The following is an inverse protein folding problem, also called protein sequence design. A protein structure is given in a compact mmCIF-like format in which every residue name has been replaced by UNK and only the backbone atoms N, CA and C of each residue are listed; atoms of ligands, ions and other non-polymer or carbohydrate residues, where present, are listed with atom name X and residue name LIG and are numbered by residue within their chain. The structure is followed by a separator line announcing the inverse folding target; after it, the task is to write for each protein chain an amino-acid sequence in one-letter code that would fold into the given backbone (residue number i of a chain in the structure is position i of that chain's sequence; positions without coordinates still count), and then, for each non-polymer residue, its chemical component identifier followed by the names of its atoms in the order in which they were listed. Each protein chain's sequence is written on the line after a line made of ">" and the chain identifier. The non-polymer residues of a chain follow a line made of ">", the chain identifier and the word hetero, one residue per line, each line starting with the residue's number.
data_IF_388376180302
#
_entry.id   IF_388376180302
#
_cell.length_a   1.000
_cell.length_b   1.000
_cell.length_c   1.000
_cell.angle_alpha   90.00
_cell.angle_beta   90.00
_cell.angle_gamma   90.00
#
_symmetry.space_group_name_H-M   'P 1'
#
loop_
_entity.id
_entity.type
_entity.pdbx_description
1 polymer ?
#
# COMPACT_ATOMS: atom_id res chain seq x y z
N UNK A 1 10.28 -13.48 19.34
CA UNK A 1 10.86 -14.64 18.37
C UNK A 1 9.88 -14.85 17.37
N UNK A 2 8.74 -15.59 17.75
CA UNK A 2 7.61 -15.69 17.04
C UNK A 2 7.60 -14.42 15.78
N UNK A 3 7.08 -13.52 15.89
CA UNK A 3 7.13 -11.89 14.82
C UNK A 3 7.93 -12.23 14.27
N UNK A 4 9.68 -12.32 14.43
CA UNK A 4 10.52 -12.44 13.60
C UNK A 4 10.70 -13.68 12.74
N UNK A 5 10.40 -14.68 13.12
CA UNK A 5 10.23 -15.81 11.74
C UNK A 5 9.19 -15.62 11.35
N UNK A 6 8.07 -14.49 11.43
CA UNK A 6 7.02 -14.79 10.35
C UNK A 6 7.21 -13.58 9.24
N UNK A 7 7.99 -12.31 9.98
CA UNK A 7 8.51 -11.61 8.97
C UNK A 7 9.59 -11.57 8.18
N UNK A 8 10.47 -12.93 8.08
CA UNK A 8 11.53 -13.36 7.86
C UNK A 8 10.56 -14.27 6.68
N UNK A 9 9.80 -15.22 7.30
CA UNK A 9 8.89 -16.11 6.17
C UNK A 9 8.28 -15.35 4.96
N UNK A 10 8.16 -14.14 5.60
CA UNK A 10 6.53 -13.07 4.73
C UNK A 10 8.02 -12.82 3.39
N UNK A 11 8.90 -12.25 4.19
CA UNK A 11 10.07 -11.58 3.35
C UNK A 11 10.50 -12.58 2.05
N UNK A 12 10.51 -13.92 2.61
CA UNK A 12 10.85 -15.31 2.12
C UNK A 12 10.22 -15.29 0.88
N UNK A 13 8.62 -15.79 1.13
CA UNK A 13 7.46 -15.94 -0.06
C UNK A 13 8.10 -14.93 -1.30
N UNK A 14 8.09 -13.58 -0.23
CA UNK A 14 8.15 -12.21 -1.89
C UNK A 14 9.20 -12.66 -2.86
N UNK A 15 10.60 -13.13 -1.92
CA UNK A 15 11.79 -13.13 -2.89
C UNK A 15 11.46 -14.48 -3.78
N UNK A 16 11.12 -15.60 -3.36
CA UNK A 16 10.91 -16.34 -3.87
C UNK A 16 9.23 -16.73 -5.00
N UNK A 17 8.47 -15.52 -4.93
CA UNK A 17 7.56 -15.61 -5.84
C UNK A 17 8.32 -14.18 -6.95
N UNK A 18 9.26 -13.64 -6.27
CA UNK A 18 9.83 -12.35 -7.29
C UNK A 18 8.63 -10.94 -7.51
N UNK A 19 7.88 -10.82 -6.02
CA UNK A 19 6.82 -9.88 -5.87
C UNK A 19 7.40 -8.40 -5.38
N UNK A 20 8.39 -8.04 -6.68
CA UNK A 20 8.77 -6.53 -6.49
C UNK A 20 8.12 -5.38 -6.31
N UNK A 21 6.87 -5.24 -6.91
CA UNK A 21 6.06 -3.69 -6.57
C UNK A 21 4.76 -4.24 -5.84
N UNK A 22 4.71 -3.33 -4.70
CA UNK A 22 3.78 -3.40 -3.90
C UNK A 22 3.10 -1.99 -3.90
N UNK A 23 1.40 -2.37 -4.44
CA UNK A 23 0.40 -0.95 -4.84
C UNK A 23 -0.60 -1.00 -3.72
N UNK A 24 -0.49 0.15 -2.77
CA UNK A 24 -1.43 0.49 -1.65
C UNK A 24 -2.21 1.78 -2.36
N UNK A 25 -3.71 1.59 -1.97
CA UNK A 25 -4.59 2.25 -2.49
C UNK A 25 -4.90 3.04 -1.44
N UNK A 26 -5.12 4.21 -1.29
CA UNK A 26 -5.51 5.60 -0.09
C UNK A 26 -6.64 6.13 -0.42
N UNK A 27 -7.38 5.81 -0.42
CA UNK A 27 -8.52 6.61 -1.02
C UNK A 27 -9.56 6.78 0.55
N UNK A 28 -9.96 7.69 0.72
CA UNK A 28 -10.75 8.17 1.51
C UNK A 28 -12.37 7.39 1.31
N UNK A 29 -13.07 6.87 2.42
CA UNK A 29 -14.21 6.33 2.66
C UNK A 29 -15.26 7.02 2.78
N UNK A 30 -16.42 7.57 2.19
CA UNK A 30 -17.48 8.47 2.53
C UNK A 30 -18.24 7.11 3.69
N UNK A 31 -18.10 7.86 5.01
CA UNK A 31 -18.79 7.11 6.13
C UNK A 31 -17.64 7.71 7.19
N UNK A 32 -16.07 7.03 6.83
CA UNK A 32 -15.41 7.16 8.34
C UNK A 32 -14.79 8.73 8.13
N UNK A 33 -14.45 8.93 9.46
CA UNK A 33 -13.87 10.41 9.73
C UNK A 33 -12.64 10.16 9.40
N UNK A 34 -12.31 11.74 8.84
CA UNK A 34 -10.80 11.52 8.49
C UNK A 34 -10.90 13.18 8.74
N UNK A 35 -9.34 13.56 8.25
CA UNK A 35 -9.05 14.72 8.26
C UNK A 35 -9.09 15.23 7.26
N UNK A 36 -8.54 14.65 6.19
CA UNK A 36 -8.78 15.19 4.75
C UNK A 36 -9.86 14.19 3.92
N UNK A 37 -10.45 15.07 3.29
CA UNK A 37 -10.92 14.62 2.37
C UNK A 37 -10.98 14.61 1.03
N UNK A 38 -11.71 13.33 -0.22
CA UNK A 38 -11.18 13.40 -1.27
C UNK A 38 -10.44 12.79 -1.51
N UNK A 39 -9.38 12.21 -0.53
CA UNK A 39 -7.98 11.67 -0.39
C UNK A 39 -7.88 10.70 -1.91
N UNK A 40 -7.20 10.29 -2.86
CA UNK A 40 -7.02 9.63 -3.94
C UNK A 40 -5.50 9.44 -4.72
N UNK A 41 -4.94 8.69 -3.62
CA UNK A 41 -3.03 8.92 -4.32
C UNK A 41 -2.77 7.23 -3.97
N UNK A 42 -2.22 6.64 -4.95
CA UNK A 42 -1.62 5.03 -5.19
C UNK A 42 0.25 5.13 -4.16
N UNK A 43 0.44 4.36 -3.54
CA UNK A 43 2.02 4.29 -3.03
C UNK A 43 2.32 3.03 -3.70
N UNK A 44 3.51 3.25 -4.56
CA UNK A 44 4.10 2.05 -5.59
C UNK A 44 5.83 1.84 -4.51
N UNK A 45 5.47 1.15 -3.80
CA UNK A 45 6.58 0.57 -3.05
C UNK A 45 7.87 -1.19 -3.44
N UNK A 46 8.63 -0.92 -4.17
CA UNK A 46 10.15 -1.57 -4.09
C UNK A 46 9.71 -2.43 -2.75
N UNK A 47 9.78 -3.78 -2.88
CA UNK A 47 9.94 -4.56 -1.75
C UNK A 47 10.80 -5.81 -1.65
N UNK A 48 11.62 -5.71 -2.30
CA UNK A 48 12.39 -7.09 -2.70
C UNK A 48 14.06 -6.77 -1.82
N UNK A 49 14.26 -5.13 -2.02
CA UNK A 49 15.36 -4.82 -1.53
C UNK A 49 15.36 -3.55 -0.21
N UNK A 50 16.63 -2.76 -0.43
CA UNK A 50 16.98 -1.87 0.92
C UNK A 50 17.37 -2.72 1.95
N UNK A 51 17.16 -1.95 3.62
CA UNK A 51 17.43 -2.45 4.77
C UNK A 51 16.84 -4.22 4.99
N UNK A 52 15.44 -4.70 4.41
CA UNK A 52 14.87 -5.19 4.71
C UNK A 52 15.84 -6.80 4.09
N UNK A 53 16.93 -7.02 4.24
CA UNK A 53 17.56 -7.94 3.79
C UNK A 53 18.40 -8.11 4.76
N UNK A 54 18.46 -7.85 5.51
CA UNK A 54 19.17 -8.34 6.89
C UNK A 54 20.14 -8.66 6.84
N UNK A 55 20.86 -8.27 6.36
CA UNK A 55 22.30 -7.96 6.14
C UNK A 55 22.78 -7.25 7.27
N UNK A 56 23.27 -7.60 8.53
CA UNK A 56 23.20 -7.07 9.59
C UNK A 56 24.96 -7.65 10.26
N UNK A 57 25.89 -6.99 10.53
CA UNK A 57 26.95 -7.90 11.12
C UNK A 57 28.22 -6.85 12.33
N UNK A 58 28.20 -7.57 13.09
CA UNK A 58 29.14 -6.50 14.13
C UNK A 58 30.56 -6.35 13.73
N UNK A 59 31.20 -5.31 13.45
CA UNK A 59 32.69 -5.14 13.18
C UNK A 59 33.19 -5.23 13.98
N UNK A 60 33.11 -4.61 14.93
CA UNK A 60 34.05 -4.79 16.73
C UNK A 60 32.62 -5.03 17.69
N UNK A 61 33.16 -5.07 19.06
CA UNK A 61 32.24 -5.33 19.79
C UNK A 61 31.52 -3.92 20.25
N UNK A 62 30.02 -3.81 19.76
CA UNK A 62 29.40 -2.47 20.10
C UNK A 62 28.88 -1.71 18.89
N UNK A 63 29.68 -2.41 17.35
CA UNK A 63 29.24 -1.36 16.48
C UNK A 63 28.72 -2.40 15.71
N UNK A 64 27.92 -2.17 15.03
CA UNK A 64 26.58 -2.93 14.18
C UNK A 64 26.82 -2.30 12.68
N UNK A 65 26.97 -2.60 11.85
CA UNK A 65 26.94 -2.35 10.37
C UNK A 65 25.04 -3.26 9.98
N UNK A 66 24.58 -2.42 9.35
CA UNK A 66 23.33 -2.42 8.77
C UNK A 66 23.10 -1.78 6.80
N UNK A 67 23.40 -3.10 5.97
CA UNK A 67 23.63 -2.84 4.69
C UNK A 67 22.16 -2.41 4.20
N UNK A 68 22.02 -1.46 3.38
CA UNK A 68 21.28 -0.98 2.26
C UNK A 68 21.66 -1.49 0.71
N UNK A 69 20.90 -2.06 0.17
CA UNK A 69 20.99 -2.83 -0.85
C UNK A 69 20.12 -2.11 -1.89
N UNK A 70 20.53 -1.23 -2.76
CA UNK A 70 19.74 -0.27 -3.69
C UNK A 70 20.50 -0.88 -5.51
N UNK A 71 19.77 -1.53 -6.15
CA UNK A 71 20.45 -2.33 -7.55
C UNK A 71 19.87 -1.12 -8.43
N UNK A 72 20.22 -1.04 -9.77
CA UNK A 72 19.49 -0.17 -10.84
C UNK A 72 18.35 -1.22 -11.28
N UNK A 73 18.92 -2.86 -10.93
CA UNK A 73 17.84 -3.61 -12.30
C UNK A 73 16.17 -3.23 -11.33
N UNK A 74 16.47 -3.47 -9.84
CA UNK A 74 15.23 -3.60 -9.08
C UNK A 74 14.30 -2.33 -8.92
N UNK A 75 15.25 -0.96 -9.32
CA UNK A 75 15.03 0.77 -9.52
C UNK A 75 14.18 0.75 -10.84
N UNK A 76 15.06 -0.12 -12.14
CA UNK A 76 14.39 0.60 -13.20
C UNK A 76 12.87 -0.29 -12.97
N UNK A 77 12.96 -1.77 -12.53
CA UNK A 77 11.12 -2.17 -12.84
C UNK A 77 10.40 -1.66 -11.81
N UNK A 78 10.61 -1.22 -10.60
CA UNK A 78 9.74 -0.38 -9.80
C UNK A 78 8.85 0.79 -10.73
N UNK A 79 10.25 1.38 -10.89
CA UNK A 79 10.19 2.65 -11.67
C UNK A 79 9.45 2.64 -12.82
N UNK A 80 9.05 1.58 -13.91
CA UNK A 80 8.42 1.40 -15.10
C UNK A 80 7.42 1.06 -14.78
N UNK A 81 6.94 0.20 -13.84
CA UNK A 81 5.95 -0.23 -13.26
C UNK A 81 4.99 0.86 -12.51
N UNK A 82 5.65 1.92 -12.02
CA UNK A 82 5.15 2.92 -11.60
C UNK A 82 4.52 3.95 -12.66
N UNK A 83 5.10 3.94 -13.53
CA UNK A 83 4.68 4.59 -14.87
C UNK A 83 3.51 4.27 -15.30
N UNK A 84 3.88 2.46 -15.96
CA UNK A 84 2.90 2.03 -16.68
C UNK A 84 1.53 1.76 -16.13
N UNK A 85 1.65 1.09 -14.25
CA UNK A 85 0.22 1.55 -13.52
C UNK A 85 -0.51 3.42 -13.59
N UNK A 86 0.42 4.23 -13.85
CA UNK A 86 -0.21 5.83 -14.02
C UNK A 86 -0.62 5.89 -15.27
N UNK A 87 -0.24 5.06 -16.23
CA UNK A 87 -0.85 5.29 -17.29
C UNK A 87 -2.25 4.55 -17.44
N UNK A 88 -2.55 3.16 -17.73
CA UNK A 88 -3.39 1.86 -17.17
C UNK A 88 -4.61 2.79 -16.13
N UNK A 89 -4.40 3.92 -15.42
CA UNK A 89 -5.62 4.05 -14.55
C UNK A 89 -5.65 5.54 -14.23
N UNK A 90 -4.79 6.02 -15.46
CA UNK A 90 -5.13 7.31 -15.96
C UNK A 90 -4.98 8.29 -15.20
N UNK A 91 -4.26 8.08 -14.30
CA UNK A 91 -3.24 9.09 -13.39
C UNK A 91 -2.33 9.79 -13.86
N UNK A 92 -2.08 11.31 -13.46
CA UNK A 92 -1.68 12.46 -14.27
C UNK A 92 -0.06 12.54 -13.84
N UNK A 93 0.16 11.93 -12.45
CA UNK A 93 1.56 12.37 -11.56
C UNK A 93 2.12 11.34 -11.42
N UNK A 94 3.43 11.23 -11.33
CA UNK A 94 3.90 10.30 -10.55
C UNK A 94 5.09 11.19 -9.69
N UNK A 95 5.33 10.47 -8.38
CA UNK A 95 6.43 11.64 -7.22
C UNK A 95 7.32 10.70 -6.93
N UNK A 96 8.63 10.20 -7.49
CA UNK A 96 9.82 9.59 -6.74
C UNK A 96 9.89 9.96 -5.63
N UNK A 97 9.98 9.20 -4.31
CA UNK A 97 10.00 9.51 -2.90
C UNK A 97 11.79 9.06 -2.53
N UNK A 98 12.63 9.91 -1.99
CA UNK A 98 14.18 9.36 -1.66
C UNK A 98 15.05 10.16 -0.40
N UNK A 99 16.07 9.89 -0.21
CA UNK A 99 16.89 10.82 0.41
C UNK A 99 17.69 10.64 -0.06
N UNK A 100 18.26 11.26 -1.41
CA UNK A 100 19.42 11.25 -2.18
C UNK A 100 20.29 12.86 -1.52
N UNK A 101 19.94 13.20 -1.02
CA UNK A 101 20.61 14.54 -0.48
C UNK A 101 21.77 14.20 0.98
N UNK A 102 21.33 13.18 1.43
CA UNK A 102 22.15 12.49 2.39
C UNK A 102 23.30 11.15 1.46
N UNK A 103 21.74 10.09 0.97
CA UNK A 103 22.61 8.87 0.78
C UNK A 103 22.42 9.37 -1.21
N UNK A 104 23.74 9.72 -1.00
CA UNK A 104 23.85 10.52 -3.01
C UNK A 104 24.42 9.09 -3.70
N UNK A 105 24.91 7.86 -3.45
CA UNK A 105 24.61 6.40 -4.06
C UNK A 105 23.40 5.71 -4.24
N UNK A 106 23.25 5.37 -3.13
CA UNK A 106 21.98 4.54 -3.56
C UNK A 106 20.48 5.02 -3.42
N UNK A 107 20.33 6.09 -2.94
CA UNK A 107 19.55 6.83 -3.23
C UNK A 107 19.53 8.02 -4.53
N UNK A 108 20.72 8.11 -5.03
CA UNK A 108 20.56 8.93 -6.18
C UNK A 108 20.87 8.05 -7.14
N UNK A 109 20.95 6.71 -7.16
CA UNK A 109 20.77 5.61 -8.34
C UNK A 109 19.35 5.24 -8.17
N UNK A 110 18.58 5.45 -7.41
CA UNK A 110 17.30 4.97 -7.72
C UNK A 110 16.44 6.15 -8.03
N UNK A 111 17.00 7.25 -7.93
CA UNK A 111 16.24 9.13 -8.41
C UNK A 111 16.87 9.03 -9.64
N UNK A 112 17.61 8.71 -10.21
CA UNK A 112 18.80 9.14 -11.45
C UNK A 112 17.63 7.99 -12.38
N UNK A 113 17.59 6.98 -11.72
CA UNK A 113 16.44 5.45 -12.55
C UNK A 113 15.18 6.06 -12.77
N UNK A 114 14.56 6.36 -11.93
CA UNK A 114 13.36 6.95 -12.07
C UNK A 114 12.99 8.48 -13.17
N UNK A 115 14.45 9.08 -13.03
CA UNK A 115 14.15 10.55 -13.89
C UNK A 115 14.45 9.72 -15.66
N UNK A 116 14.99 8.36 -15.49
CA UNK A 116 15.59 7.80 -16.74
C UNK A 116 14.22 7.42 -17.39
N UNK A 117 13.68 6.95 -16.45
CA UNK A 117 12.30 6.20 -17.04
C UNK A 117 11.00 7.28 -17.01
N UNK A 118 10.89 8.06 -16.30
CA UNK A 118 9.82 9.34 -16.79
C UNK A 118 10.03 9.73 -18.13
N UNK A 119 11.35 10.21 -18.58
CA UNK A 119 11.76 10.26 -20.31
C UNK A 119 10.98 9.36 -21.43
N UNK A 120 10.63 8.14 -21.23
CA UNK A 120 9.88 7.21 -22.12
C UNK A 120 8.52 7.28 -21.72
N UNK A 121 7.56 8.35 -20.43
CA UNK A 121 5.99 8.85 -20.73
C UNK A 121 5.92 10.21 -20.64
N UNK A 122 5.95 10.76 -21.10
CA UNK A 122 6.01 12.89 -21.20
C UNK A 122 4.69 12.52 -20.59
N UNK A 123 3.75 12.35 -21.30
CA UNK A 123 2.40 12.48 -20.76
C UNK A 123 2.25 12.57 -19.55
N UNK A 124 3.07 11.97 -18.42
CA UNK A 124 2.87 11.88 -16.90
C UNK A 124 3.85 12.67 -16.54
N UNK A 125 2.98 13.66 -15.58
CA UNK A 125 4.53 14.67 -14.60
C UNK A 125 5.12 13.64 -13.96
N UNK A 126 6.27 14.10 -13.88
CA UNK A 126 7.24 13.35 -12.70
C UNK A 126 7.87 14.53 -11.83
N UNK A 127 8.02 14.08 -10.52
CA UNK A 127 8.74 14.92 -9.48
C UNK A 127 9.00 14.28 -8.48
N UNK A 128 10.19 14.95 -7.84
CA UNK A 128 10.43 13.80 -6.64
C UNK A 128 10.70 14.75 -5.11
N UNK A 129 10.67 13.97 -4.35
CA UNK A 129 10.30 14.20 -3.06
C UNK A 129 11.53 13.54 -1.84
N UNK A 130 11.97 14.60 -1.09
CA UNK A 130 13.07 13.88 0.12
C UNK A 130 11.66 13.32 1.01
N UNK A 131 12.22 12.01 1.97
CA UNK A 131 11.13 11.55 2.25
C UNK A 131 10.50 12.19 3.72
N UNK A 132 11.41 12.87 4.56
CA UNK A 132 11.07 14.27 5.39
C UNK A 132 9.70 14.97 4.80
N UNK A 133 10.52 15.50 3.84
CA UNK A 133 9.52 16.66 3.29
C UNK A 133 8.13 15.88 3.20
N UNK A 134 8.30 14.39 2.57
CA UNK A 134 7.06 14.09 2.13
C UNK A 134 5.83 13.64 3.50
N UNK A 135 6.79 12.90 3.98
CA UNK A 135 5.81 12.82 5.54
C UNK A 135 4.94 14.35 5.93
N UNK A 136 5.59 15.78 6.05
CA UNK A 136 5.15 16.50 6.39
C UNK A 136 4.09 16.88 5.26
N UNK A 137 4.19 16.53 4.40
CA UNK A 137 3.24 17.10 3.33
C UNK A 137 2.17 16.22 3.29
N UNK A 138 2.05 14.78 3.13
CA UNK A 138 1.48 13.98 3.47
C UNK A 138 0.50 14.33 4.72
N UNK A 139 0.82 15.10 5.82
CA UNK A 139 -0.04 15.46 6.74
C UNK A 139 -0.77 16.96 6.22
N UNK A 140 -0.07 17.93 5.91
CA UNK A 140 -0.69 18.82 5.89
C UNK A 140 -1.31 19.47 4.59
N UNK A 141 -1.10 18.52 3.08
CA UNK A 141 -1.71 18.81 1.91
C UNK A 141 -1.36 17.52 0.97
N UNK A 142 -2.20 16.41 1.75
CA UNK A 142 -1.84 15.09 0.78
C UNK A 142 -2.64 15.15 -0.27
N UNK A 143 -3.46 16.05 -1.44
CA UNK A 143 -4.45 15.85 -2.22
C UNK A 143 -3.13 16.42 -3.56
N UNK A 144 -1.97 16.78 -3.10
CA UNK A 144 -0.81 17.19 -4.60
C UNK A 144 -0.54 15.95 -4.81
N UNK A 145 -0.50 14.80 -4.01
CA UNK A 145 0.17 13.31 -4.45
C UNK A 145 -1.15 12.66 -5.47
N UNK A 146 0.00 11.90 -6.47
CA UNK A 146 -1.07 11.00 -7.41
C UNK A 146 -0.29 9.40 -7.26
N UNK A 147 0.50 9.31 -8.13
CA UNK A 147 1.29 7.85 -7.99
C UNK A 147 2.67 8.59 -7.09
N UNK A 148 2.94 7.47 -6.42
CA UNK A 148 4.41 7.88 -5.54
C UNK A 148 4.73 6.36 -5.53
N UNK A 149 5.97 6.76 -6.25
CA UNK A 149 6.95 5.50 -5.93
C UNK A 149 8.73 5.66 -5.38
N UNK A 150 8.84 4.69 -4.78
CA UNK A 150 10.08 4.73 -3.72
C UNK A 150 10.63 3.28 -3.12
N UNK A 151 11.47 3.60 -2.58
CA UNK A 151 12.46 2.15 -2.40
C UNK A 151 11.51 1.31 -0.99
N UNK A 152 11.80 0.35 -0.85
CA UNK A 152 11.32 -0.80 0.50
C UNK A 152 10.90 0.24 2.09
N UNK A 153 12.00 0.70 2.05
CA UNK A 153 11.69 1.19 3.96
C UNK A 153 11.36 2.63 3.93
N UNK A 154 10.77 3.28 2.75
CA UNK A 154 9.96 4.63 2.43
C UNK A 154 8.81 4.23 2.04
N UNK A 155 8.69 3.34 1.58
CA UNK A 155 7.30 2.72 1.61
C UNK A 155 6.80 2.35 2.67
N UNK A 156 7.51 1.31 3.55
CA UNK A 156 7.11 1.03 5.00
C UNK A 156 5.98 2.23 5.65
N UNK A 157 6.91 2.88 5.92
CA UNK A 157 6.57 4.49 6.34
C UNK A 157 5.68 5.19 5.82
N UNK A 158 5.34 5.42 4.42
CA UNK A 158 4.19 6.57 3.65
C UNK A 158 3.20 5.11 3.47
N UNK A 159 3.28 3.99 3.48
CA UNK A 159 2.25 3.31 3.44
C UNK A 159 1.07 2.94 5.03
N UNK A 160 2.17 3.26 6.04
CA UNK A 160 1.46 3.48 7.60
C UNK A 160 1.07 4.53 7.77
N UNK A 161 1.66 5.91 7.12
CA UNK A 161 1.51 6.69 7.52
C UNK A 161 -0.09 7.40 6.79
N UNK A 162 -0.03 7.18 5.15
CA UNK A 162 -1.25 7.63 4.73
C UNK A 162 -2.27 6.49 4.86
N UNK A 163 -2.37 5.44 5.35
CA UNK A 163 -3.22 4.74 6.25
C UNK A 163 -4.19 5.09 7.31
N UNK A 164 -3.31 5.92 7.92
CA UNK A 164 -4.11 6.76 9.22
C UNK A 164 -4.48 8.31 8.82
N UNK A 165 -4.39 8.62 7.44
CA UNK A 165 -5.03 9.74 6.63
C UNK A 165 -6.20 9.02 6.16
N UNK A 166 -6.94 8.07 5.97
CA UNK A 166 -7.90 7.74 5.44
C UNK A 166 -9.09 6.37 6.52
N UNK A 167 -8.56 6.49 7.75
CA UNK A 167 -9.38 5.65 8.48
C UNK A 167 -8.52 4.67 8.98
N UNK A 168 -7.23 4.54 9.05
CA UNK A 168 -5.86 3.40 9.56
C UNK A 168 -6.24 1.78 9.02
N UNK A 169 -5.60 1.00 9.45
CA UNK A 169 -5.14 -0.28 8.47
C UNK A 169 -6.38 -0.87 8.19
N UNK A 170 -7.05 -1.04 9.14
CA UNK A 170 -8.72 -1.95 8.77
C UNK A 170 -9.18 -1.71 7.54
N UNK A 171 -8.97 -0.30 6.72
CA UNK A 171 -9.48 0.11 5.32
C UNK A 171 -8.87 -0.16 4.16
N UNK A 172 -7.68 -0.14 3.96
CA UNK A 172 -7.00 0.12 3.17
C UNK A 172 -6.38 -1.25 2.65
N UNK A 173 -6.75 -1.67 1.14
CA UNK A 173 -6.44 -2.81 0.40
C UNK A 173 -4.75 -2.10 -0.22
N UNK A 174 -4.24 -3.69 -0.13
CA UNK A 174 -3.20 -3.41 -1.03
C UNK A 174 -2.82 -4.74 -1.80
N UNK A 175 -1.81 -4.51 -3.01
CA UNK A 175 -1.71 -5.94 -3.62
C UNK A 175 -0.16 -5.72 -3.97
N UNK A 176 0.41 -7.22 -4.35
CA UNK A 176 1.89 -6.96 -4.22
C UNK A 176 2.20 -8.02 -5.61
N UNK A 177 2.69 -7.42 -6.77
CA UNK A 177 2.80 -8.21 -7.87
C UNK A 177 4.19 -8.59 -7.96
N UNK A 178 4.19 -9.59 -9.31
CA UNK A 178 5.73 -10.06 -9.79
C UNK A 178 5.15 -10.10 -11.34
N UNK A 179 6.15 -10.41 -12.52
CA UNK A 179 5.85 -10.77 -13.70
C UNK A 179 4.62 -11.35 -14.01
N UNK A 180 4.81 -12.33 -13.03
CA UNK A 180 3.66 -13.84 -13.21
C UNK A 180 2.68 -14.40 -12.21
N UNK A 181 3.26 -13.58 -10.86
CA UNK A 181 2.01 -13.57 -9.99
C UNK A 181 1.47 -12.18 -9.37
N UNK A 182 0.85 -12.38 -8.50
CA UNK A 182 -0.22 -11.25 -8.11
C UNK A 182 -0.74 -11.70 -6.86
N UNK A 183 -0.32 -11.05 -5.63
CA UNK A 183 -0.99 -11.09 -4.23
C UNK A 183 -1.98 -10.13 -3.73
N UNK A 184 -2.84 -10.70 -3.35
CA UNK A 184 -3.82 -9.29 -2.33
C UNK A 184 -3.61 -9.54 -1.18
N UNK A 185 -3.62 -8.29 -0.69
CA UNK A 185 -3.36 -8.79 0.95
C UNK A 185 -4.17 -7.02 1.58
N UNK A 186 -4.23 -6.81 3.10
CA UNK A 186 -4.16 -5.66 3.47
C UNK A 186 -3.09 -4.73 2.97
N UNK A 187 -3.27 -3.48 3.19
CA UNK A 187 -2.06 -2.27 2.24
C UNK A 187 -1.34 -2.22 3.63
N UNK A 188 -1.59 -2.43 4.87
CA UNK A 188 -0.84 -1.87 6.16
C UNK A 188 -0.80 -3.20 6.71
N UNK A 189 0.36 -3.95 7.31
CA UNK A 189 0.75 -5.36 7.47
C UNK A 189 1.15 -5.21 9.00
N UNK A 190 0.50 -4.56 9.81
CA UNK A 190 0.02 -4.60 11.16
C UNK A 190 -0.72 -5.86 11.67
N UNK A 191 0.65 -6.98 12.24
CA UNK A 191 -0.74 -8.05 13.28
C UNK A 191 -0.97 -7.30 14.67
N UNK A 192 -1.98 -6.65 14.43
CA UNK A 192 -2.94 -6.63 15.56
C UNK A 192 -3.52 -7.72 16.32
N UNK A 193 -2.03 -8.36 16.97
CA UNK A 193 -2.18 -9.20 17.52
C UNK A 193 -3.40 -9.42 18.62
N UNK A 194 -3.66 -8.30 19.41
CA UNK A 194 -4.57 -7.85 20.68
C UNK A 194 -5.97 -8.38 20.20
N UNK A 195 -6.23 -8.56 18.74
CA UNK A 195 -7.83 -8.46 18.73
C UNK A 195 -8.09 -9.90 18.42
N UNK A 196 -6.48 -10.64 17.76
CA UNK A 196 -7.11 -11.80 17.43
C UNK A 196 -7.85 -12.85 18.36
N UNK A 197 -9.36 -13.84 17.49
CA UNK A 197 -10.04 -14.37 17.96
C UNK A 197 -11.16 -13.70 19.02
N UNK A 198 -10.98 -12.29 19.26
CA UNK A 198 -12.08 -11.69 19.88
C UNK A 198 -13.34 -10.85 18.86
N UNK A 199 -13.49 -11.19 17.76
CA UNK A 199 -14.47 -10.80 16.70
C UNK A 199 -14.48 -8.92 16.54
N UNK A 200 -13.73 -8.66 16.80
CA UNK A 200 -13.16 -6.81 16.91
C UNK A 200 -12.60 -6.86 15.27
N UNK A 201 -12.05 -7.37 14.38
CA UNK A 201 -11.12 -6.81 13.57
C UNK A 201 -12.02 -6.22 12.63
N UNK A 202 -11.22 -5.03 11.87
CA UNK A 202 -12.57 -4.45 10.63
C UNK A 202 -12.36 -5.24 9.28
N UNK A 203 -13.00 -6.34 8.69
CA UNK A 203 -12.62 -7.44 7.61
C UNK A 203 -12.31 -6.46 6.40
N UNK A 204 -12.71 -4.39 6.62
CA UNK A 204 -13.17 -4.08 5.16
C UNK A 204 -11.70 -3.85 4.10
N UNK A 205 -10.46 -3.99 4.69
CA UNK A 205 -9.19 -3.92 3.95
C UNK A 205 -9.34 -5.37 3.07
N UNK A 206 -9.18 -6.92 3.98
CA UNK A 206 -9.52 -7.88 3.18
C UNK A 206 -10.57 -7.73 2.16
N UNK A 207 -11.35 -7.35 2.26
CA UNK A 207 -12.82 -7.44 1.61
C UNK A 207 -12.65 -7.08 0.04
N UNK A 208 -12.16 -5.54 0.57
CA UNK A 208 -11.76 -4.48 -0.66
C UNK A 208 -10.40 -5.18 -1.35
N UNK A 209 -9.78 -5.92 -0.91
CA UNK A 209 -8.48 -6.42 -1.38
C UNK A 209 -9.08 -7.94 -2.21
N UNK A 210 -10.21 -8.32 -1.88
CA UNK A 210 -10.32 -10.16 -2.52
C UNK A 210 -11.22 -9.40 -3.85
N UNK A 211 -12.32 -8.01 -3.86
CA UNK A 211 -12.68 -7.36 -4.67
C UNK A 211 -11.97 -7.31 -5.72
N UNK A 212 -10.85 -6.49 -5.69
CA UNK A 212 -9.15 -6.33 -6.66
C UNK A 212 -9.12 -7.18 -7.08
N UNK A 213 -8.71 -8.54 -6.17
CA UNK A 213 -8.23 -10.05 -6.96
C UNK A 213 -9.34 -10.33 -8.00
N UNK A 214 -10.91 -10.22 -7.80
CA UNK A 214 -11.74 -10.59 -8.58
C UNK A 214 -11.60 -9.61 -9.69
N UNK A 215 -11.34 -8.33 -9.90
CA UNK A 215 -10.79 -7.53 -11.01
C UNK A 215 -9.92 -7.74 -11.75
N UNK A 216 -9.23 -8.88 -10.59
CA UNK A 216 -7.86 -8.95 -11.56
C UNK A 216 -7.90 -10.13 -12.73
N UNK A 217 -8.83 -11.10 -11.86
CA UNK A 217 -9.11 -12.19 -12.80
C UNK A 217 -10.51 -12.19 -13.78
N UNK A 218 -11.06 -11.22 -14.23
CA UNK A 218 -11.88 -10.50 -15.07
C UNK A 218 -13.11 -11.07 -14.44
N UNK A 219 -13.73 -11.00 -13.01
CA UNK A 219 -14.64 -11.03 -12.87
C UNK A 219 -15.09 -9.67 -11.89
N UNK A 220 -15.23 -8.95 -13.21
CA UNK A 220 -15.35 -7.42 -13.09
C UNK A 220 -16.77 -7.23 -12.06
N UNK A 221 -18.34 -8.08 -12.65
CA UNK A 221 -19.47 -7.72 -11.78
C UNK A 221 -19.51 -8.19 -10.19
N UNK A 222 -18.73 -9.30 -10.04
CA UNK A 222 -18.81 -9.65 -8.67
C UNK A 222 -17.73 -8.80 -8.03
N UNK A 223 -16.68 -8.48 -8.61
CA UNK A 223 -15.89 -7.07 -7.98
C UNK A 223 -16.86 -5.92 -7.07
N UNK A 224 -17.25 -5.57 -8.88
CA UNK A 224 -17.93 -4.46 -8.19
C UNK A 224 -19.54 -4.31 -7.45
N UNK A 225 -20.33 -5.88 -7.43
CA UNK A 225 -20.73 -6.15 -6.29
C UNK A 225 -20.25 -5.95 -4.99
N UNK A 226 -19.18 -6.62 -4.49
CA UNK A 226 -18.80 -6.73 -2.88
C UNK A 226 -18.26 -5.36 -2.64
N UNK A 227 -17.35 -4.37 -3.52
CA UNK A 227 -17.04 -3.04 -3.18
C UNK A 227 -18.40 -2.36 -3.15
N UNK A 228 -19.35 -2.43 -4.12
CA UNK A 228 -20.65 -1.72 -3.53
C UNK A 228 -20.89 -1.83 -2.25
N UNK A 229 -21.08 -3.15 -2.00
CA UNK A 229 -21.87 -3.67 -0.66
C UNK A 229 -21.24 -2.76 0.32
N UNK A 230 -19.60 -3.20 0.39
CA UNK A 230 -18.58 -2.55 1.57
C UNK A 230 -19.01 -1.05 1.71
N UNK A 231 -18.86 -0.12 0.58
CA UNK A 231 -19.15 0.94 0.41
C UNK A 231 -20.41 1.50 1.18
N UNK A 232 -21.43 0.94 0.26
CA UNK A 232 -22.86 1.23 1.44
C UNK A 232 -23.05 1.18 2.66
N UNK A 233 -22.07 -0.15 3.10
CA UNK A 233 -22.48 -0.53 4.70
C UNK A 233 -21.93 0.77 5.41
N UNK A 234 -20.33 1.09 4.95
CA UNK A 234 -19.48 2.05 5.55
C UNK A 234 -20.46 3.40 5.42
N UNK A 235 -20.88 3.66 4.63
CA UNK A 235 -21.65 4.84 4.38
C UNK A 235 -22.76 5.16 5.35
N UNK A 236 -23.59 4.38 5.38
CA UNK A 236 -24.92 3.88 6.16
C UNK A 236 -24.18 4.27 7.81
N UNK A 237 -23.19 3.92 8.36
CA UNK A 237 -22.68 4.31 9.62
C UNK A 237 -23.80 3.40 10.96
N UNK A 238 -23.79 2.78 10.05
CA UNK A 238 -25.37 1.56 11.02
C UNK A 238 -24.38 0.54 11.65
N UNK A 239 -23.59 -0.15 10.31
CA UNK A 239 -22.78 -1.46 11.06
C UNK A 239 -21.29 -1.04 11.19
N UNK A 240 -20.73 -0.30 11.94
CA UNK A 240 -19.36 0.13 11.59
C UNK A 240 -18.38 -0.45 12.89
N UNK A 241 -17.33 -1.03 12.85
CA UNK A 241 -16.38 -1.74 13.60
C UNK A 241 -16.01 -0.91 14.77
N UNK A 242 -15.91 -1.23 16.06
CA UNK A 242 -14.38 0.07 16.83
C UNK A 242 -13.47 0.89 15.91
N UNK A 243 -12.91 0.29 15.26
CA UNK A 243 -11.31 1.03 15.03
C UNK A 243 -11.74 2.10 14.00
N UNK A 244 -12.80 2.33 13.33
CA UNK A 244 -13.51 3.65 12.72
C UNK A 244 -14.96 4.50 13.67
N UNK A 245 -15.59 4.08 14.76
CA UNK A 245 -15.97 4.71 15.42
C UNK A 245 -17.27 4.13 15.57
N UNK A 246 -17.63 2.92 15.04
CA UNK A 246 -18.51 2.13 15.37
C UNK A 246 -18.61 0.98 16.65
N UNK A 247 -19.44 0.12 16.79
CA UNK A 247 -19.68 -0.73 18.25
C UNK A 247 -20.17 -1.79 17.64
N UNK A 248 -19.92 -2.22 16.08
CA UNK A 248 -20.14 -3.84 15.60
C UNK A 248 -19.43 -4.67 15.45
N UNK A 249 -19.15 -5.70 15.83
CA UNK A 249 -18.14 -7.15 15.47
C UNK A 249 -18.04 -6.88 13.86
N UNK A 250 -16.72 -8.11 13.83
CA UNK A 250 -16.39 -8.84 12.50
C UNK A 250 -17.73 -9.31 12.05
N UNK A 251 -18.29 -9.83 12.89
CA UNK A 251 -19.47 -10.88 12.20
C UNK A 251 -20.56 -10.41 11.68
N UNK A 252 -21.08 -9.01 12.56
CA UNK A 252 -22.11 -8.01 12.32
C UNK A 252 -21.86 -7.21 10.95
N UNK A 253 -20.65 -6.93 11.21
CA UNK A 253 -20.47 -6.15 9.74
C UNK A 253 -20.29 -6.67 9.12
N UNK A 254 -20.10 -8.20 8.91
CA UNK A 254 -19.57 -8.94 7.14
C UNK A 254 -21.42 -9.51 7.24
N UNK A 255 -22.37 -9.64 8.00
CA UNK A 255 -23.36 -10.16 7.57
C UNK A 255 -24.05 -8.96 6.92
N UNK A 256 -24.00 -7.60 7.38
CA UNK A 256 -24.62 -6.19 6.84
C UNK A 256 -24.19 -6.55 5.46
N UNK A 257 -22.71 -6.59 5.18
CA UNK A 257 -22.20 -6.52 4.09
C UNK A 257 -22.80 -7.55 2.80
N UNK A 258 -23.35 -8.51 3.08
CA UNK A 258 -23.91 -9.85 2.24
C UNK A 258 -25.31 -9.38 2.39
N UNK A 259 -25.81 -9.17 3.61
CA UNK A 259 -27.69 -8.52 2.74
C UNK A 259 -27.34 -7.44 1.84
N UNK A 260 -26.25 -6.45 1.98
CA UNK A 260 -26.09 -5.57 1.06
C UNK A 260 -25.84 -5.52 -0.18
N UNK A 261 -25.06 -7.02 -0.66
CA UNK A 261 -24.64 -7.76 -1.39
C UNK A 261 -26.01 -8.22 -2.37
N UNK A 262 -26.54 -8.62 -1.38
CA UNK A 262 -27.64 -10.12 -1.97
C UNK A 262 -29.18 -8.62 -2.47
N UNK A 263 -28.91 -7.78 -1.88
CA UNK A 263 -29.90 -6.90 -2.45
C UNK A 263 -29.57 -5.77 -3.43
N UNK A 264 -28.27 -6.21 -3.59
CA UNK A 264 -27.55 -5.06 -5.36
C UNK A 264 -28.01 -6.66 -6.43
N UNK A 265 -28.89 -5.67 -7.39
CA UNK A 265 -29.37 -6.38 -8.62
C UNK A 265 -27.85 -6.94 -9.54
N UNK A 266 -27.60 -8.09 -9.89
CA UNK A 266 -26.87 -8.32 -10.92
C UNK A 266 -26.90 -7.40 -12.38
N UNK A 267 -26.05 -6.33 -12.66
CA UNK A 267 -25.87 -5.95 -13.80
C UNK A 267 -25.12 -6.64 -14.67
#
# INVERSE_FOLDING_TARGET
>A
MVDLIWSLFYTFCRRALDLYANVVHIRTLKGIPSFHQNLNLVIIREQLEGEYSSLEHESVKGVIESLKIITRYNSERIAKFAFDYAVRNKRRKVTAVHKANIMKLSDGLFLETCQNIAKLYPHIQFNSMIIDNCCMQLVSNPEQFDVMVMPNLYGNIVDNLAAGLVGGAGVVPGVSYSHEFAVFEPGTRHSFTSASGKDVANPTAILLSSSNLLRHINLESFANKIETAVLKVIKSKKSLTPDIGGDSSTTEFTEAVMEQAHSLKDH
#
